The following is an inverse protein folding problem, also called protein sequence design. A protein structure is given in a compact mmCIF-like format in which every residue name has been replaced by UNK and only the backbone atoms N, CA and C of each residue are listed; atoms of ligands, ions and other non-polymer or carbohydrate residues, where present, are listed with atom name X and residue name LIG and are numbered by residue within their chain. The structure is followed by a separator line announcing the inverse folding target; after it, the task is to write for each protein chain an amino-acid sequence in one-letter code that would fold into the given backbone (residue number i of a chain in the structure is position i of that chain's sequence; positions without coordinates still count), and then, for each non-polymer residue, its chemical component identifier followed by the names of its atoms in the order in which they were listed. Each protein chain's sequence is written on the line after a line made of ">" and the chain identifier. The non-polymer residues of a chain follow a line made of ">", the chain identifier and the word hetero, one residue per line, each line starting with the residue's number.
data_IF_296318830705
#
_entry.id   IF_296318830705
#
_cell.length_a   1.000
_cell.length_b   1.000
_cell.length_c   1.000
_cell.angle_alpha   90.00
_cell.angle_beta   90.00
_cell.angle_gamma   90.00
#
_symmetry.space_group_name_H-M   'P 1'
#
loop_
_entity.id
_entity.type
_entity.pdbx_description
1 polymer ?
#
# COMPACT_ATOMS: atom_id res chain seq x y z
N UNK A 1 -2.69 0.54 14.24
CA UNK A 1 -1.72 -0.60 14.24
C UNK A 1 -0.15 -0.52 14.18
N UNK A 2 0.42 -1.06 14.75
CA UNK A 2 1.73 -1.18 14.87
C UNK A 2 2.25 -1.59 13.95
N UNK A 3 3.48 -1.27 13.69
CA UNK A 3 4.58 -2.46 12.18
C UNK A 3 5.81 -2.53 12.95
N UNK A 4 6.39 -3.66 12.64
CA UNK A 4 7.95 -4.10 13.45
C UNK A 4 8.97 -2.47 13.44
N UNK A 5 9.46 -1.69 12.45
CA UNK A 5 10.14 -0.91 12.43
C UNK A 5 9.20 0.48 12.82
N UNK A 6 7.96 0.36 13.00
CA UNK A 6 7.28 1.85 12.88
C UNK A 6 7.54 2.91 12.04
N UNK A 7 7.66 2.34 10.43
CA UNK A 7 8.16 3.17 9.14
C UNK A 7 6.79 3.25 8.91
N UNK A 8 5.89 2.42 8.83
CA UNK A 8 4.80 2.36 8.06
C UNK A 8 3.98 3.06 8.89
N UNK A 9 2.75 3.97 8.11
CA UNK A 9 1.61 4.66 8.11
C UNK A 9 0.89 4.34 9.16
N UNK A 10 0.45 4.85 10.23
CA UNK A 10 -0.10 3.69 11.57
C UNK A 10 -2.08 4.02 11.11
N UNK A 11 -2.51 3.10 11.00
CA UNK A 11 -4.32 3.43 11.24
C UNK A 11 -4.81 2.95 12.54
N UNK A 12 -5.93 3.86 12.82
CA UNK A 12 -7.01 3.48 13.82
C UNK A 12 -8.02 2.78 13.34
N UNK A 13 -8.00 1.69 14.34
CA UNK A 13 -9.47 0.73 14.23
C UNK A 13 -10.10 1.16 14.79
N UNK A 14 -11.51 1.03 14.70
CA UNK A 14 -12.54 1.44 15.32
C UNK A 14 -13.35 -0.03 14.99
N UNK A 15 -14.42 -0.42 16.18
CA UNK A 15 -15.62 -0.50 16.25
C UNK A 15 -16.46 -0.25 16.22
N UNK A 16 -17.89 -0.30 15.33
CA UNK A 16 -18.75 0.27 14.99
C UNK A 16 -20.48 -0.01 15.83
N UNK A 17 -20.99 0.50 16.12
CA UNK A 17 -22.60 -0.11 16.97
C UNK A 17 -23.05 -1.77 15.85
N UNK A 18 -22.55 -1.47 14.22
CA UNK A 18 -23.20 -2.44 13.47
C UNK A 18 -22.02 -4.10 13.85
N UNK A 19 -21.39 -3.90 14.62
CA UNK A 19 -20.64 -5.34 15.01
C UNK A 19 -18.98 -5.27 13.39
N UNK A 20 -19.37 -4.14 12.73
CA UNK A 20 -18.31 -3.98 11.49
C UNK A 20 -17.09 -3.18 12.43
N UNK A 21 -15.85 -4.04 11.78
CA UNK A 21 -14.85 -3.37 12.02
C UNK A 21 -14.10 -2.01 10.80
N UNK A 22 -14.07 -1.41 11.34
CA UNK A 22 -13.70 0.01 10.49
C UNK A 22 -12.34 0.57 10.40
N UNK A 23 -11.57 0.73 9.53
CA UNK A 23 -10.02 1.53 9.89
C UNK A 23 -10.16 3.10 9.35
N UNK A 24 -8.88 3.86 9.65
CA UNK A 24 -9.27 5.22 9.61
C UNK A 24 -7.39 5.44 9.90
N UNK A 25 -7.59 6.37 8.47
CA UNK A 25 -6.05 6.75 8.53
C UNK A 25 -5.54 7.69 9.57
N UNK A 26 -4.36 7.98 9.71
CA UNK A 26 -4.39 8.77 11.12
C UNK A 26 -4.16 10.40 10.57
N UNK A 27 -3.84 10.03 9.14
CA UNK A 27 -4.12 11.35 8.27
C UNK A 27 -4.99 12.00 8.74
N UNK A 28 -6.22 11.78 8.86
CA UNK A 28 -7.77 11.70 8.84
C UNK A 28 -7.63 12.59 10.19
N UNK A 29 -6.96 12.16 11.43
CA UNK A 29 -7.15 12.13 12.53
C UNK A 29 -5.85 13.48 13.51
N UNK A 30 -5.33 14.21 12.17
CA UNK A 30 -4.13 14.84 12.07
C UNK A 30 -4.55 16.40 12.82
N UNK A 31 -4.44 16.41 14.41
CA UNK A 31 -4.72 18.06 14.57
C UNK A 31 -3.91 19.00 14.07
N UNK A 32 -3.15 19.19 13.14
CA UNK A 32 -2.53 20.06 12.31
C UNK A 32 -3.04 20.14 10.82
N UNK A 33 -4.09 19.58 11.33
CA UNK A 33 -4.60 19.95 9.76
C UNK A 33 -5.29 21.51 9.59
N UNK A 34 -5.05 22.03 8.63
CA UNK A 34 -5.87 23.54 8.68
C UNK A 34 -6.86 23.66 8.24
N UNK A 35 -7.78 25.11 8.56
CA UNK A 35 -8.93 25.28 7.68
C UNK A 35 -8.74 25.80 6.37
N UNK A 36 -7.86 26.78 6.53
CA UNK A 36 -7.51 27.39 5.02
C UNK A 36 -6.10 27.20 4.79
N UNK A 37 -5.20 25.98 3.47
CA UNK A 37 -4.22 25.38 3.65
C UNK A 37 -3.08 26.93 3.49
N UNK A 38 -2.19 26.97 3.83
CA UNK A 38 -1.50 27.93 3.43
C UNK A 38 -0.19 26.74 2.56
N UNK A 39 0.48 28.00 1.82
CA UNK A 39 1.50 26.89 0.79
C UNK A 39 2.41 25.68 1.64
N UNK A 40 2.92 26.30 2.33
CA UNK A 40 3.90 25.34 3.67
C UNK A 40 3.34 24.16 3.88
N UNK A 41 1.54 24.34 4.10
CA UNK A 41 1.05 22.85 4.85
C UNK A 41 0.68 22.27 3.18
N UNK A 42 0.60 22.43 1.84
CA UNK A 42 -0.17 21.79 0.77
C UNK A 42 2.03 21.05 0.70
N UNK A 43 2.98 21.55 0.92
CA UNK A 43 4.01 20.92 0.80
C UNK A 43 4.36 19.86 1.23
N UNK A 44 3.85 19.96 3.03
CA UNK A 44 3.87 18.93 3.59
C UNK A 44 2.84 17.66 3.47
N UNK A 45 1.30 17.99 2.51
CA UNK A 45 0.99 17.91 2.18
C UNK A 45 -0.50 17.27 3.32
N UNK A 46 -0.83 17.67 3.92
CA UNK A 46 -1.99 18.18 5.11
C UNK A 46 -3.33 18.14 4.21
N UNK A 47 -3.76 17.45 5.07
CA UNK A 47 -5.15 17.79 4.68
C UNK A 47 -6.20 18.79 4.75
N UNK A 48 -6.75 19.62 4.63
CA UNK A 48 -7.66 20.51 5.01
C UNK A 48 -8.50 20.21 5.61
N UNK A 49 -8.46 20.65 6.62
CA UNK A 49 -9.73 20.28 8.18
C UNK A 49 -11.38 20.16 7.62
N UNK A 50 -11.57 19.38 8.11
CA UNK A 50 -13.10 18.30 8.04
C UNK A 50 -13.86 18.22 8.68
N UNK A 51 -14.38 19.43 9.64
CA UNK A 51 -15.63 18.73 10.62
C UNK A 51 -16.01 17.23 10.59
N UNK A 52 -16.37 16.54 9.28
CA UNK A 52 -17.38 15.62 9.36
C UNK A 52 -16.32 14.23 8.52
N UNK A 53 -16.09 13.16 9.54
CA UNK A 53 -15.18 12.34 9.12
C UNK A 53 -16.21 11.33 8.71
N UNK A 54 -16.57 11.27 6.88
CA UNK A 54 -17.24 10.03 6.38
C UNK A 54 -16.71 8.91 6.36
N UNK A 55 -17.65 8.34 6.76
CA UNK A 55 -17.13 6.83 6.68
C UNK A 55 -17.61 5.91 5.23
N UNK A 56 -16.35 5.69 4.97
CA UNK A 56 -16.57 4.79 3.80
C UNK A 56 -16.55 3.31 3.85
N UNK A 57 -17.69 2.92 3.16
CA UNK A 57 -18.04 1.25 3.60
C UNK A 57 -16.82 0.71 2.89
N UNK A 58 -16.11 0.98 1.91
CA UNK A 58 -14.68 0.02 1.47
C UNK A 58 -13.73 0.11 2.51
N UNK A 59 -13.80 0.93 3.45
CA UNK A 59 -12.91 0.76 4.60
C UNK A 59 -12.82 -0.06 5.90
N UNK A 60 -14.03 -0.67 5.88
CA UNK A 60 -14.54 -2.10 6.48
C UNK A 60 -13.83 -3.37 6.32
N UNK A 61 -13.13 -3.85 6.84
CA UNK A 61 -11.63 -4.89 7.05
C UNK A 61 -12.90 -5.89 6.91
N UNK A 62 -14.32 -5.70 7.95
CA UNK A 62 -14.66 -7.06 8.04
C UNK A 62 -15.93 -7.17 6.81
N UNK A 63 -15.77 -6.50 5.85
CA UNK A 63 -16.44 -7.18 4.36
C UNK A 63 -17.97 -7.29 4.94
N UNK A 64 -18.59 -7.86 4.93
CA UNK A 64 -20.17 -8.71 4.72
C UNK A 64 -19.59 -10.10 6.25
N UNK A 65 -18.88 -9.52 7.07
CA UNK A 65 -18.98 -10.39 8.17
C UNK A 65 -18.90 -9.04 9.70
N UNK A 66 -20.44 -9.75 10.27
CA UNK A 66 -20.60 -8.97 11.28
C UNK A 66 -19.90 -9.87 12.92
N UNK A 67 -19.23 -9.06 13.62
CA UNK A 67 -18.57 -9.92 14.82
C UNK A 67 -19.80 -9.37 15.78
N UNK A 68 -20.72 -10.50 16.11
CA UNK A 68 -21.18 -10.49 17.04
C UNK A 68 -21.11 -10.37 18.47
N UNK A 69 -21.70 -8.79 18.84
CA UNK A 69 -21.07 -8.16 20.35
C UNK A 69 -19.45 -8.70 20.54
N UNK A 70 -18.73 -7.26 19.47
CA UNK A 70 -17.64 -6.72 19.57
C UNK A 70 -17.40 -6.68 20.83
N UNK A 71 -15.99 -7.36 21.81
CA UNK A 71 -15.45 -7.35 23.49
C UNK A 71 -14.13 -6.38 22.79
N UNK A 72 -13.61 -6.45 22.00
CA UNK A 72 -12.42 -5.95 21.76
C UNK A 72 -11.48 -6.44 20.53
N UNK A 73 -10.67 -5.12 20.34
CA UNK A 73 -9.96 -5.61 19.15
C UNK A 73 -8.40 -5.24 19.36
N UNK A 74 -7.37 -5.77 19.30
CA UNK A 74 -6.07 -5.51 19.44
C UNK A 74 -5.51 -5.97 17.82
N UNK A 75 -3.79 -5.70 17.98
CA UNK A 75 -3.44 -5.71 16.34
C UNK A 75 -1.71 -6.02 16.89
N UNK A 76 -1.38 -6.62 16.27
CA UNK A 76 0.50 -7.09 16.49
C UNK A 76 0.68 -6.86 15.24
N UNK A 77 2.27 -6.76 15.27
CA UNK A 77 3.34 -6.00 14.02
C UNK A 77 3.41 -7.65 13.47
N UNK A 78 3.19 -7.75 11.97
CA UNK A 78 3.91 -9.09 11.69
C UNK A 78 5.31 -8.67 10.81
N UNK A 79 5.27 -10.05 10.36
CA UNK A 79 7.27 -9.97 9.84
C UNK A 79 7.74 -9.18 8.70
N UNK A 80 6.40 -9.02 7.92
CA UNK A 80 6.51 -7.34 6.89
C UNK A 80 5.81 -6.36 7.37
N UNK A 81 6.80 -5.33 6.97
CA UNK A 81 6.92 -3.87 7.46
C UNK A 81 5.25 -3.60 7.17
N UNK A 82 4.87 -3.57 6.34
CA UNK A 82 3.76 -2.91 5.06
C UNK A 82 2.74 -3.59 6.03
N UNK A 83 2.64 -5.12 6.41
CA UNK A 83 1.48 -5.41 7.12
C UNK A 83 1.35 -5.36 8.43
N UNK A 84 0.18 -5.57 9.15
CA UNK A 84 -0.25 -5.16 10.75
C UNK A 84 -1.91 -6.58 10.59
N UNK A 85 -1.39 -7.01 11.75
CA UNK A 85 -2.64 -7.77 11.84
C UNK A 85 -3.24 -7.89 12.91
N UNK A 86 -4.80 -7.50 12.56
CA UNK A 86 -5.69 -7.24 13.41
C UNK A 86 -6.85 -8.34 13.61
N UNK A 87 -6.78 -8.75 14.89
CA UNK A 87 -7.56 -9.53 15.72
C UNK A 87 -8.61 -9.08 16.75
N UNK A 88 -9.96 -9.38 16.59
CA UNK A 88 -10.96 -9.14 17.13
C UNK A 88 -11.83 -10.13 17.10
N UNK A 89 -12.39 -9.90 18.64
CA UNK A 89 -13.13 -10.87 19.72
C UNK A 89 -14.34 -10.49 20.17
N UNK A 90 -15.56 -11.44 20.04
CA UNK A 90 -16.10 -11.07 20.72
C UNK A 90 -17.42 -12.45 21.09
N UNK A 91 -18.54 -12.52 20.18
CA UNK A 91 -18.78 -13.58 20.74
C UNK A 91 -18.26 -14.83 19.50
N UNK A 92 -17.53 -14.10 18.29
CA UNK A 92 -17.20 -14.48 17.44
C UNK A 92 -15.40 -14.17 17.46
N UNK A 93 -14.64 -15.12 16.55
CA UNK A 93 -13.61 -14.64 16.22
C UNK A 93 -12.96 -14.33 15.00
N UNK A 94 -12.59 -13.03 14.85
CA UNK A 94 -12.27 -12.70 13.29
C UNK A 94 -10.52 -12.03 13.32
N UNK A 95 -9.99 -12.36 12.38
CA UNK A 95 -8.41 -12.15 12.39
C UNK A 95 -8.02 -11.81 10.79
N UNK A 96 -8.24 -10.35 10.81
CA UNK A 96 -7.23 -10.39 9.21
C UNK A 96 -5.86 -9.19 9.10
N UNK A 97 -5.01 -9.57 8.12
CA UNK A 97 -3.88 -8.84 7.93
C UNK A 97 -5.09 -7.69 7.36
N UNK A 98 -4.09 -6.24 7.72
CA UNK A 98 -4.27 -4.85 7.20
C UNK A 98 -2.85 -4.51 6.25
N UNK A 99 -2.74 -3.65 5.39
CA UNK A 99 -1.74 -2.71 4.39
C UNK A 99 -2.24 -1.41 4.61
N UNK A 100 -1.82 -0.59 5.95
CA UNK A 100 -1.76 1.06 5.37
C UNK A 100 -1.39 1.48 4.13
N UNK A 101 -0.36 1.12 3.80
CA UNK A 101 0.24 1.89 2.86
C UNK A 101 0.37 1.87 1.90
N UNK A 102 -0.88 0.48 1.13
CA UNK A 102 -0.02 -0.60 0.05
C UNK A 102 0.96 -1.33 0.60
N UNK A 103 0.65 -2.57 -0.18
CA UNK A 103 1.92 -3.83 0.05
C UNK A 103 3.30 -3.42 -0.93
N UNK A 104 3.98 -2.52 -0.01
CA UNK A 104 5.25 -2.26 -0.90
C UNK A 104 6.42 -3.15 -0.64
N UNK A 105 6.72 -4.12 0.22
CA UNK A 105 7.52 -4.73 0.41
C UNK A 105 7.14 -6.64 -0.07
N UNK A 106 5.63 -6.25 -1.25
CA UNK A 106 5.38 -7.81 -2.14
C UNK A 106 5.21 -7.04 -3.25
N UNK A 107 5.92 -7.55 -4.25
CA UNK A 107 5.29 -7.15 -5.98
C UNK A 107 3.41 -7.55 -6.22
N UNK A 108 3.71 -6.76 -6.84
CA UNK A 108 1.78 -6.56 -7.16
C UNK A 108 1.66 -7.80 -7.45
N UNK A 109 0.16 -8.52 -6.80
CA UNK A 109 -0.28 -9.65 -7.60
C UNK A 109 -0.63 -9.25 -9.07
N UNK A 110 -1.29 -8.11 -9.83
CA UNK A 110 -1.62 -7.88 -10.78
C UNK A 110 -0.11 -8.11 -12.34
N UNK A 111 1.05 -8.22 -11.12
CA UNK A 111 2.25 -7.69 -12.21
C UNK A 111 2.68 -8.42 -13.37
N UNK A 112 3.03 -7.90 -14.29
CA UNK A 112 2.82 -8.88 -16.35
C UNK A 112 4.53 -9.18 -16.20
N UNK A 113 4.83 -10.48 -15.25
CA UNK A 113 5.90 -11.41 -15.59
C UNK A 113 6.39 -11.72 -16.81
N UNK A 114 4.94 -11.61 -17.99
CA UNK A 114 5.02 -12.11 -19.38
C UNK A 114 5.66 -11.15 -19.91
N UNK A 115 5.45 -9.69 -19.36
CA UNK A 115 6.08 -8.75 -20.40
C UNK A 115 7.42 -8.20 -19.79
N UNK A 116 7.50 -8.53 -18.99
CA UNK A 116 8.85 -8.16 -18.32
C UNK A 116 10.04 -9.45 -19.01
N UNK A 117 9.41 -10.49 -18.93
CA UNK A 117 10.11 -11.46 -19.54
C UNK A 117 10.43 -11.42 -21.07
N UNK A 118 9.55 -11.29 -22.01
CA UNK A 118 9.58 -10.68 -23.37
C UNK A 118 10.64 -9.57 -23.35
N UNK A 119 10.50 -8.42 -22.99
CA UNK A 119 11.02 -7.47 -23.20
C UNK A 119 12.67 -7.41 -22.50
N UNK A 120 12.64 -8.21 -21.86
CA UNK A 120 14.38 -8.47 -21.12
C UNK A 120 14.85 -9.37 -22.40
N UNK A 121 14.18 -10.40 -23.25
CA UNK A 121 14.45 -11.79 -24.18
C UNK A 121 14.93 -10.52 -25.29
N UNK A 122 13.97 -9.99 -25.63
CA UNK A 122 14.02 -9.21 -26.67
C UNK A 122 15.19 -7.82 -26.58
N UNK A 123 15.55 -7.29 -25.86
CA UNK A 123 16.54 -6.61 -25.30
C UNK A 123 17.92 -6.97 -25.33
N UNK A 124 18.37 -8.45 -25.32
CA UNK A 124 19.02 -9.61 -25.15
C UNK A 124 19.56 -9.38 -26.53
N UNK A 125 18.45 -10.06 -27.34
CA UNK A 125 18.49 -10.35 -28.85
C UNK A 125 18.77 -9.17 -29.44
N UNK A 126 17.87 -8.00 -29.25
CA UNK A 126 18.33 -6.72 -29.95
C UNK A 126 19.73 -6.27 -29.67
N UNK A 127 20.37 -6.28 -28.52
CA UNK A 127 21.63 -6.13 -28.21
C UNK A 127 23.13 -6.97 -29.34
N UNK A 128 22.68 -8.58 -29.04
CA UNK A 128 23.45 -9.45 -30.04
C UNK A 128 24.08 -8.45 -31.40
N UNK A 129 22.27 -8.50 -32.10
CA UNK A 129 22.14 -8.42 -33.51
C UNK A 129 23.05 -6.56 -33.41
N UNK A 130 22.74 -5.52 -33.15
CA UNK A 130 23.15 -4.66 -32.73
C UNK A 130 24.98 -4.72 -32.37
N UNK A 131 25.58 -5.50 -31.77
CA UNK A 131 27.01 -5.81 -31.46
C UNK A 131 27.51 -6.42 -33.07
N UNK A 132 26.79 -7.12 -33.59
CA UNK A 132 27.88 -7.32 -34.94
C UNK A 132 27.10 -7.10 -35.91
N UNK A 133 26.39 -5.98 -36.50
CA UNK A 133 25.95 -4.70 -37.35
C UNK A 133 27.48 -4.04 -36.94
N UNK A 134 27.44 -3.30 -35.85
CA UNK A 134 28.37 -2.58 -35.53
C UNK A 134 30.07 -3.01 -35.82
N UNK A 135 30.24 -4.47 -35.28
CA UNK A 135 31.30 -4.92 -35.53
C UNK A 135 31.67 -5.08 -37.59
N UNK A 136 30.82 -5.50 -38.37
CA UNK A 136 30.85 -5.45 -39.54
C UNK A 136 30.19 -3.76 -40.12
N UNK A 137 30.34 -2.96 -39.18
CA UNK A 137 30.25 -1.48 -39.91
C UNK A 137 31.75 -1.21 -39.41
N UNK A 138 32.56 -1.11 -38.41
CA UNK A 138 33.22 -0.87 -38.12
C UNK A 138 34.84 -1.51 -38.94
N UNK A 139 34.62 -2.64 -39.20
CA UNK A 139 35.35 -3.19 -40.88
C UNK A 139 35.33 -2.30 -41.88
N UNK A 140 34.19 -2.18 -42.43
CA UNK A 140 33.83 -1.65 -43.43
C UNK A 140 34.52 -0.16 -43.66
N UNK A 141 34.19 0.79 -42.07
CA UNK A 141 35.08 1.76 -42.36
C UNK A 141 36.65 2.10 -41.95
N UNK A 142 37.19 1.10 -41.62
CA UNK A 142 38.32 1.11 -41.43
C UNK A 142 39.21 0.33 -42.91
N UNK A 143 38.59 -0.34 -43.70
CA UNK A 143 38.95 -0.48 -44.96
C UNK A 143 38.68 0.72 -46.14
N UNK A 144 37.97 1.70 -45.89
CA UNK A 144 37.30 3.25 -46.71
C UNK A 144 38.76 3.34 -46.65
#
# INVERSE_FOLDING_TARGET
>A
TPSHHGITTTQLVSGFADDRIHVIDRRAIDPRRPEKPTDADKEEGLMPYMPFLGIDLRAHISYNLTIAKLAGITSAPSERESTSVIFAWGHDLFCTAVTPARSYDKLNDDFNYSLLAVMTIALIVATFVLKSMAASNNVKMAWS
#
